data_IF_376079097829
#
_entry.id   IF_376079097829
#
_cell.length_a   1.000
_cell.length_b   1.000
_cell.length_c   1.000
_cell.angle_alpha   90.00
_cell.angle_beta   90.00
_cell.angle_gamma   90.00
#
_symmetry.space_group_name_H-M   'P 1'
#
loop_
_entity.id
_entity.type
_entity.pdbx_description
1 polymer ?
#
# COMPACT_ATOMS: atom_id res chain seq x y z
N UNK A 1 -21.16 9.82 -5.51
CA UNK A 1 -20.20 8.65 -5.88
C UNK A 1 -19.02 9.69 -5.25
N UNK A 2 -18.34 9.44 -3.92
CA UNK A 2 -17.44 10.45 -3.60
C UNK A 2 -16.05 9.98 -4.15
N UNK A 3 -15.26 10.43 -4.47
CA UNK A 3 -13.87 10.58 -4.60
C UNK A 3 -12.95 10.10 -4.42
N UNK A 4 -12.23 8.92 -4.58
CA UNK A 4 -11.67 8.03 -3.95
C UNK A 4 -10.24 8.96 -3.85
N UNK A 5 -9.34 9.39 -2.56
CA UNK A 5 -8.10 10.45 -2.49
C UNK A 5 -7.12 9.13 -2.51
N UNK A 6 -6.06 8.68 -3.30
CA UNK A 6 -4.86 8.74 -3.51
C UNK A 6 -3.42 9.45 -3.22
N UNK A 7 -3.23 8.58 -2.36
CA UNK A 7 -1.10 8.79 -1.81
C UNK A 7 -0.74 7.86 -2.81
N UNK A 8 0.79 8.45 -3.31
CA UNK A 8 1.31 7.48 -3.91
C UNK A 8 3.05 7.90 -3.60
N UNK A 9 3.25 6.77 -2.24
CA UNK A 9 4.71 6.82 -1.83
C UNK A 9 5.98 5.86 -2.59
N UNK A 10 6.61 6.63 -3.44
CA UNK A 10 7.55 5.58 -3.76
C UNK A 10 8.64 6.07 -4.67
N UNK A 11 10.13 5.71 -3.87
CA UNK A 11 11.56 6.63 -4.64
C UNK A 11 11.36 6.33 -5.81
N UNK A 12 10.82 5.46 -6.85
CA UNK A 12 10.80 5.53 -8.04
C UNK A 12 9.73 6.14 -8.63
N UNK A 13 9.74 7.69 -9.00
CA UNK A 13 9.24 8.38 -10.03
C UNK A 13 8.83 8.21 -11.25
N UNK A 14 9.62 7.29 -12.00
CA UNK A 14 8.78 6.68 -12.88
C UNK A 14 8.12 5.28 -12.89
N UNK A 15 7.48 5.17 -11.66
CA UNK A 15 6.53 4.15 -11.26
C UNK A 15 5.68 4.68 -10.59
N UNK A 16 5.28 5.91 -10.05
CA UNK A 16 4.37 6.80 -9.60
C UNK A 16 4.15 7.48 -10.82
N UNK A 17 4.80 7.62 -12.11
CA UNK A 17 4.22 8.41 -13.46
C UNK A 17 3.57 7.32 -13.84
N UNK A 18 3.63 5.58 -14.23
CA UNK A 18 3.38 4.66 -14.45
C UNK A 18 1.81 4.72 -13.67
N UNK A 19 1.58 4.67 -12.56
CA UNK A 19 0.64 4.37 -11.40
C UNK A 19 -0.68 5.77 -11.59
N UNK A 20 0.30 6.05 -11.75
CA UNK A 20 -0.86 7.75 -12.03
C UNK A 20 -1.13 7.85 -13.71
N UNK A 21 -0.72 7.41 -14.05
CA UNK A 21 -1.27 7.22 -15.61
C UNK A 21 -2.10 6.41 -15.71
N UNK A 22 -2.23 5.05 -15.01
CA UNK A 22 -3.45 4.28 -14.99
C UNK A 22 -4.52 4.50 -14.15
N UNK A 23 -4.45 5.29 -13.12
CA UNK A 23 -5.47 5.53 -12.35
C UNK A 23 -6.35 6.55 -12.51
N UNK A 24 -5.79 7.89 -13.53
CA UNK A 24 -6.33 8.28 -13.96
C UNK A 24 -7.46 8.21 -15.17
N UNK A 25 -7.26 6.80 -15.43
CA UNK A 25 -8.55 6.05 -15.72
C UNK A 25 -9.79 5.79 -15.37
N UNK A 26 -9.63 5.92 -13.83
CA UNK A 26 -10.52 5.19 -12.79
C UNK A 26 -11.41 6.70 -12.95
N UNK A 27 -12.76 6.94 -13.63
CA UNK A 27 -13.17 8.32 -13.20
C UNK A 27 -13.57 8.67 -11.88
N UNK A 28 -13.71 7.85 -10.58
CA UNK A 28 -13.76 7.98 -9.02
C UNK A 28 -12.48 8.09 -8.45
N UNK A 29 -11.25 7.96 -8.97
CA UNK A 29 -9.75 7.96 -8.27
C UNK A 29 -9.21 9.26 -8.82
N UNK A 30 -8.58 9.92 -7.71
CA UNK A 30 -7.77 11.37 -7.51
C UNK A 30 -6.85 10.67 -6.73
N UNK A 31 -5.31 10.83 -7.64
CA UNK A 31 -4.04 11.06 -6.92
C UNK A 31 -4.14 12.53 -6.36
N UNK A 32 -4.17 12.38 -5.52
CA UNK A 32 -3.79 13.85 -4.33
C UNK A 32 -2.67 14.33 -4.05
N UNK A 33 -2.01 13.42 -3.81
CA UNK A 33 -0.34 13.70 -3.38
C UNK A 33 0.68 12.77 -4.14
N UNK A 34 1.51 12.98 -4.27
CA UNK A 34 2.63 12.17 -4.67
C UNK A 34 3.93 12.18 -3.52
N UNK A 35 4.95 10.77 -2.87
CA UNK A 35 5.65 10.90 -2.33
C UNK A 35 6.99 10.10 -2.65
N UNK A 36 8.54 10.97 -2.11
CA UNK A 36 9.46 9.98 -2.87
C UNK A 36 10.28 9.28 -1.27
N UNK A 37 9.74 9.53 -0.31
CA UNK A 37 10.06 9.10 1.08
C UNK A 37 9.23 9.10 2.01
N UNK A 38 9.37 8.05 3.21
CA UNK A 38 8.26 7.64 4.20
C UNK A 38 7.90 9.11 5.14
N UNK A 39 8.87 9.85 4.80
CA UNK A 39 8.52 11.60 5.53
C UNK A 39 7.86 12.47 5.04
N UNK A 40 7.78 12.37 3.85
CA UNK A 40 7.22 12.80 2.77
C UNK A 40 5.66 12.33 2.77
N UNK A 41 5.37 10.55 2.74
CA UNK A 41 4.18 9.87 2.90
C UNK A 41 3.60 10.26 3.99
N UNK A 42 3.84 10.72 5.40
CA UNK A 42 3.63 10.84 6.55
C UNK A 42 2.76 12.53 6.16
N UNK A 43 3.75 13.84 5.50
CA UNK A 43 3.27 14.61 5.60
C UNK A 43 2.34 14.65 4.40
N UNK A 44 2.29 13.63 3.56
CA UNK A 44 1.19 14.34 2.83
C UNK A 44 -0.42 13.70 2.76
N UNK A 45 -0.14 12.40 3.59
CA UNK A 45 -1.21 12.08 4.56
C UNK A 45 -2.05 13.23 5.56
N UNK A 46 -1.28 13.70 6.53
CA UNK A 46 -1.36 14.53 7.40
C UNK A 46 -2.17 16.09 6.78
N UNK A 47 -1.76 16.27 5.52
CA UNK A 47 -1.97 17.73 4.96
C UNK A 47 -3.42 16.96 4.03
N UNK A 48 -3.52 16.51 3.33
CA UNK A 48 -4.55 15.74 2.68
C UNK A 48 -5.19 15.11 2.74
N UNK A 49 -5.61 14.57 3.99
CA UNK A 49 -6.36 13.48 4.28
C UNK A 49 -7.00 12.16 2.83
N UNK A 50 -6.17 11.41 2.46
CA UNK A 50 -6.45 10.68 1.63
C UNK A 50 -6.88 9.22 2.03
N UNK A 51 -7.96 8.69 1.52
CA UNK A 51 -8.59 7.48 1.75
C UNK A 51 -7.33 6.15 1.90
N UNK A 52 -6.94 6.27 1.22
CA UNK A 52 -6.27 5.57 0.37
C UNK A 52 -4.29 5.88 -0.01
N UNK A 53 -3.35 5.14 0.54
CA UNK A 53 -1.80 4.82 0.21
C UNK A 53 -1.62 3.67 -0.42
N UNK A 54 -0.82 4.06 -1.71
CA UNK A 54 -0.27 2.80 -1.96
C UNK A 54 1.62 3.45 -1.85
N UNK A 55 2.57 2.53 -0.93
CA UNK A 55 3.42 2.43 -0.18
C UNK A 55 4.62 1.80 -0.59
N UNK A 56 5.24 2.22 -1.16
CA UNK A 56 7.05 1.06 -1.32
C UNK A 56 7.93 0.94 -0.17
N UNK A 57 8.09 -0.15 0.20
CA UNK A 57 8.85 -0.59 1.21
C UNK A 57 10.69 0.06 1.50
N UNK A 58 11.07 0.23 -0.12
CA UNK A 58 12.67 0.64 0.39
C UNK A 58 12.98 1.96 -0.17
N UNK A 59 12.21 3.22 0.22
CA UNK A 59 12.11 4.40 0.22
C UNK A 59 13.32 4.60 0.97
N UNK A 60 14.16 5.78 0.91
CA UNK A 60 15.20 6.49 1.86
C UNK A 60 14.78 7.06 3.01
N UNK A 61 15.77 7.72 4.03
CA UNK A 61 15.18 8.43 5.02
C UNK A 61 14.62 7.32 5.76
N UNK A 62 13.16 7.46 5.66
CA UNK A 62 12.21 6.67 6.43
C UNK A 62 11.44 5.84 5.36
N UNK A 63 11.52 4.38 5.79
CA UNK A 63 11.03 3.13 4.75
C UNK A 63 9.63 3.23 4.97
N UNK A 64 8.94 2.59 4.06
CA UNK A 64 7.68 2.52 3.76
C UNK A 64 6.36 1.98 4.92
N UNK A 65 7.62 0.88 5.65
CA UNK A 65 6.82 -0.07 6.68
C UNK A 65 6.72 0.70 7.77
N UNK A 66 8.09 1.81 8.46
CA UNK A 66 7.93 2.63 9.70
C UNK A 66 6.92 3.74 9.36
N UNK A 67 6.78 4.16 8.25
CA UNK A 67 5.85 5.13 7.72
C UNK A 67 4.38 4.77 7.39
N UNK A 68 4.05 3.31 7.41
CA UNK A 68 2.93 2.68 7.40
C UNK A 68 2.78 2.68 9.22
N UNK A 69 3.58 2.17 9.96
CA UNK A 69 3.02 1.99 11.31
C UNK A 69 2.58 3.66 11.67
N UNK A 70 3.36 4.65 11.14
CA UNK A 70 3.17 5.60 11.80
C UNK A 70 1.81 6.16 11.11
N UNK A 71 1.52 6.10 10.32
CA UNK A 71 -0.03 6.29 9.61
C UNK A 71 -1.36 5.38 9.75
N UNK A 72 -0.69 4.62 10.06
CA UNK A 72 -1.95 4.02 10.87
C UNK A 72 -2.40 3.71 12.43
N UNK A 73 -0.81 4.29 12.98
CA UNK A 73 -1.19 4.92 14.60
C UNK A 73 -2.12 6.07 14.68
N UNK A 74 -1.89 6.83 14.06
CA UNK A 74 -2.28 8.45 13.91
C UNK A 74 -3.41 8.47 12.68
N UNK A 75 -3.56 8.02 11.95
CA UNK A 75 -5.11 8.07 10.98
C UNK A 75 -5.45 6.60 10.53
N UNK A 76 -5.89 5.77 11.87
CA UNK A 76 -6.09 4.15 11.36
C UNK A 76 -7.43 3.86 10.66
N UNK A 77 -7.66 4.86 9.98
CA UNK A 77 -9.11 5.23 8.67
C UNK A 77 -8.48 5.14 7.41
N UNK A 78 -6.76 5.53 7.59
CA UNK A 78 -6.59 5.60 6.09
C UNK A 78 -6.12 4.20 5.65
N UNK A 79 -6.16 3.65 4.44
CA UNK A 79 -5.97 2.13 4.04
C UNK A 79 -4.91 2.78 3.23
N UNK A 80 -3.64 1.72 3.56
CA UNK A 80 -2.47 1.02 3.05
C UNK A 80 -2.02 0.42 2.40
N UNK A 81 -2.17 0.15 1.58
CA UNK A 81 -1.44 -0.80 0.48
C UNK A 81 0.04 -0.80 0.09
N UNK A 82 0.87 -2.11 0.87
CA UNK A 82 1.88 -2.17 0.58
C UNK A 82 2.40 -2.64 -0.81
N UNK A 83 3.29 -2.25 -1.58
CA UNK A 83 3.68 -2.68 -2.77
C UNK A 83 5.43 -2.43 -2.65
N UNK A 84 5.85 -3.55 -3.40
CA UNK A 84 7.22 -3.83 -3.80
C UNK A 84 7.20 -5.00 -4.65
N UNK A 85 8.80 -4.63 -4.89
CA UNK A 85 9.63 -5.58 -5.98
C UNK A 85 10.01 -7.38 -6.07
N UNK A 86 9.84 -7.27 -4.18
CA UNK A 86 10.42 -8.42 -4.02
C UNK A 86 9.57 -9.17 -3.19
N UNK A 87 9.24 -10.43 -3.79
CA UNK A 87 8.26 -11.24 -3.06
C UNK A 87 9.15 -11.78 -1.68
N UNK A 88 8.80 -11.79 -0.63
CA UNK A 88 9.61 -12.44 0.49
C UNK A 88 8.51 -12.08 1.49
N UNK A 89 8.49 -13.42 2.43
CA UNK A 89 7.58 -13.59 3.23
C UNK A 89 8.32 -12.88 4.39
N UNK A 90 9.20 -12.22 4.69
CA UNK A 90 9.70 -11.39 6.24
C UNK A 90 8.95 -9.74 5.64
N UNK A 91 9.22 -9.45 4.26
CA UNK A 91 8.51 -8.12 3.84
C UNK A 91 7.08 -8.33 3.95
N UNK A 92 6.17 -9.22 3.80
CA UNK A 92 4.98 -9.95 4.59
C UNK A 92 4.43 -9.90 5.99
N UNK A 93 5.49 -10.05 6.41
CA UNK A 93 5.50 -10.28 8.20
C UNK A 93 5.46 -8.93 8.38
N UNK A 94 6.05 -7.67 8.05
CA UNK A 94 6.52 -6.87 8.62
C UNK A 94 5.58 -5.70 7.99
N UNK A 95 5.14 -6.22 6.76
CA UNK A 95 3.43 -5.65 6.67
C UNK A 95 2.35 -5.58 7.73
N UNK A 96 2.26 -6.96 8.03
CA UNK A 96 1.21 -7.03 8.78
C UNK A 96 1.54 -6.52 10.33
N UNK A 97 2.91 -6.18 11.02
CA UNK A 97 3.19 -5.69 12.16
C UNK A 97 2.91 -4.66 11.67
N UNK A 98 3.31 -3.53 10.74
CA UNK A 98 2.92 -2.23 10.28
C UNK A 98 1.58 -1.84 10.19
N UNK A 99 0.95 -2.70 10.65
CA UNK A 99 -0.84 -2.69 10.49
C UNK A 99 -1.43 -2.46 8.74
N UNK A 100 -0.46 -2.69 7.97
CA UNK A 100 -0.97 -2.53 6.43
C UNK A 100 -2.39 -3.23 5.58
N UNK A 101 -3.07 -2.65 5.18
CA UNK A 101 -4.43 -3.31 4.96
C UNK A 101 -4.26 -4.40 3.95
N UNK A 102 -3.36 -4.15 2.99
CA UNK A 102 -3.15 -5.18 1.66
C UNK A 102 -1.17 -5.24 1.49
N UNK A 103 -1.29 -6.39 0.25
CA UNK A 103 0.52 -6.37 0.02
C UNK A 103 -0.01 -6.95 -1.37
N UNK A 104 0.99 -6.11 -2.08
CA UNK A 104 1.48 -6.45 -3.29
C UNK A 104 2.34 -6.59 -4.00
N UNK A 105 2.97 -7.41 -5.03
CA UNK A 105 4.03 -7.58 -6.23
C UNK A 105 3.99 -5.74 -6.60
N UNK A 106 4.79 -5.16 -7.10
CA UNK A 106 4.44 -4.45 -8.00
C UNK A 106 4.31 -4.95 -9.46
N UNK A 107 5.13 -6.19 -10.07
CA UNK A 107 4.52 -6.99 -10.72
C UNK A 107 2.80 -7.13 -11.21
N UNK A 108 1.97 -7.46 -9.99
CA UNK A 108 0.89 -7.35 -9.95
C UNK A 108 -0.04 -6.43 -9.40
N UNK A 109 0.54 -5.53 -9.19
CA UNK A 109 -0.22 -4.09 -8.92
C UNK A 109 -1.02 -3.32 -9.48
N UNK A 110 -1.00 -3.29 -10.87
CA UNK A 110 -1.89 -2.94 -11.92
C UNK A 110 -3.20 -3.81 -11.70
N UNK A 111 -3.70 -5.22 -11.91
CA UNK A 111 -4.39 -6.01 -11.80
C UNK A 111 -4.95 -6.00 -10.13
N UNK A 112 -4.07 -5.95 -9.26
CA UNK A 112 -4.23 -5.51 -7.53
C UNK A 112 -5.11 -3.92 -7.71
N UNK A 113 -4.94 -3.31 -8.13
CA UNK A 113 -5.53 -1.74 -8.24
C UNK A 113 -6.91 -1.99 -9.08
N UNK A 114 -6.80 -2.63 -10.31
CA UNK A 114 -7.87 -3.05 -11.06
C UNK A 114 -9.12 -3.89 -10.14
N UNK A 115 -8.51 -4.99 -8.80
CA UNK A 115 -9.36 -5.37 -8.59
C UNK A 115 -10.49 -4.10 -6.98
N UNK A 116 -9.23 -3.52 -6.39
CA UNK A 116 -9.41 -2.81 -5.64
C UNK A 116 -10.52 -1.81 -6.25
N UNK A 117 -9.94 -1.16 -7.24
CA UNK A 117 -10.80 0.12 -7.52
C UNK A 117 -12.34 0.20 -8.33
N UNK A 118 -11.90 -1.29 -9.12
CA UNK A 118 -13.18 -1.15 -10.63
C UNK A 118 -14.54 -1.85 -9.47
N UNK A 119 -14.07 -2.59 -8.44
CA UNK A 119 -15.81 -2.68 -7.57
C UNK A 119 -16.40 -1.41 -7.10
N UNK A 120 -17.02 -1.06 -7.66
CA UNK A 120 -17.38 0.75 -7.38
C UNK A 120 -18.31 0.73 -5.75
N UNK A 121 -17.88 0.21 -4.91
CA UNK A 121 -18.79 0.03 -3.83
C UNK A 121 -17.78 -0.27 -2.69
N UNK A 122 -17.82 -0.09 -1.61
CA UNK A 122 -16.84 -0.46 0.00
C UNK A 122 -15.33 -0.40 -0.52
N UNK A 123 -14.36 0.41 -0.16
CA UNK A 123 -13.05 -0.06 -0.34
C UNK A 123 -12.42 -0.93 0.66
N UNK A 124 -12.97 -1.02 1.58
CA UNK A 124 -12.28 -1.83 2.53
C UNK A 124 -13.09 -3.44 2.26
N UNK A 125 -14.54 -3.71 1.12
CA UNK A 125 -14.86 -4.55 0.45
C UNK A 125 -13.69 -5.65 0.15
N UNK A 126 -13.30 -4.73 -1.02
CA UNK A 126 -12.44 -4.98 -2.09
C UNK A 126 -10.65 -5.17 -1.70
N UNK A 127 -10.11 -4.46 -0.75
CA UNK A 127 -9.36 -4.56 -0.16
C UNK A 127 -8.91 -5.82 0.28
N UNK A 128 -10.53 -6.55 1.15
CA UNK A 128 -10.40 -8.17 2.07
C UNK A 128 -10.75 -9.01 1.04
N UNK A 129 -10.85 -8.45 -0.42
CA UNK A 129 -10.64 -9.67 -1.30
C UNK A 129 -9.54 -9.76 -2.45
N UNK A 130 -8.58 -9.03 -1.33
CA UNK A 130 -6.96 -8.76 -1.94
C UNK A 130 -6.83 -10.23 -0.73
N UNK A 131 -5.29 -10.50 -0.59
CA UNK A 131 -4.24 -11.19 0.09
C UNK A 131 -3.78 -10.33 1.14
N UNK A 132 -5.13 -10.32 1.82
CA UNK A 132 -5.09 -9.64 3.21
C UNK A 132 -3.41 -10.17 3.48
N UNK A 133 -3.08 -9.47 4.49
CA UNK A 133 -2.07 -9.56 5.02
C UNK A 133 -2.02 -10.58 6.38
N UNK A 134 -1.61 -12.36 6.18
CA UNK A 134 -2.03 -12.78 6.80
C UNK A 134 -1.09 -13.94 7.50
N UNK A 135 -1.08 -14.66 8.29
CA UNK A 135 0.05 -15.45 9.26
C UNK A 135 0.08 -17.37 8.49
N UNK A 136 -1.40 -17.76 8.25
CA UNK A 136 -1.48 -19.02 7.71
C UNK A 136 -1.07 -19.63 6.67
N UNK A 137 0.31 -18.63 5.59
CA UNK A 137 1.18 -18.99 4.89
C UNK A 137 2.34 -19.14 5.92
N UNK A 138 2.48 -19.15 6.30
CA UNK A 138 4.28 -19.05 7.60
C UNK A 138 4.25 -20.22 8.42
N UNK A 139 4.06 -21.89 7.76
CA UNK A 139 4.83 -23.04 8.10
C UNK A 139 5.95 -22.60 7.84
N UNK A 140 6.90 -22.82 8.85
CA UNK A 140 8.61 -22.67 9.02
C UNK A 140 8.93 -23.94 8.24
N UNK A 141 9.90 -23.78 7.24
CA UNK A 141 11.00 -24.76 6.47
C UNK A 141 11.98 -24.96 7.41
N UNK A 142 11.81 -25.68 8.20
CA UNK A 142 12.96 -26.54 8.75
C UNK A 142 12.96 -25.75 10.51
N UNK A 143 12.46 -26.90 11.41
CA UNK A 143 13.02 -26.91 12.65
C UNK A 143 13.45 -28.44 13.15
N UNK A 144 14.24 -28.47 12.97
CA UNK A 144 15.06 -29.88 13.58
C UNK A 144 16.18 -29.88 13.93
N UNK A 145 16.42 -30.90 15.01
CA UNK A 145 17.02 -31.51 15.91
C UNK A 145 17.46 -30.32 16.82
N UNK A 146 17.22 -30.29 18.50
CA UNK A 146 17.89 -31.14 19.05
C UNK A 146 17.40 -32.43 20.03
#
# INVERSE_FOLDING_TARGET
MDTIRVVLADDHAEFRRVVREFLKRLPHVQVVGEAADGTEAIEQVARLGPDFVLMDINMPALNGLEATRIIKERWPAVLVLIATTHDNNLYRLQALEAKADAYALKSDLKRTLEAVLNESHWLSEALAALPRVSVDGLTRPGGSHI
#
